data_IF_960566766301
#
_entry.id   IF_960566766301
#
_cell.length_a   1.000
_cell.length_b   1.000
_cell.length_c   1.000
_cell.angle_alpha   90.00
_cell.angle_beta   90.00
_cell.angle_gamma   90.00
#
_symmetry.space_group_name_H-M   'P 1'
#
loop_
_entity.id
_entity.type
_entity.pdbx_description
1 polymer ?
#
# COMPACT_ATOMS: atom_id res chain seq x y z
N UNK A 1 -16.70 -8.51 -15.67
CA UNK A 1 -16.75 -7.80 -14.66
C UNK A 1 -16.71 -6.38 -15.12
N UNK A 2 -17.41 -5.70 -13.94
CA UNK A 2 -17.00 -3.87 -14.48
C UNK A 2 -15.59 -3.39 -13.93
N UNK A 3 -15.31 -2.39 -15.50
CA UNK A 3 -13.81 -2.34 -15.35
C UNK A 3 -13.31 -1.17 -13.95
N UNK A 4 -14.78 -0.69 -13.34
CA UNK A 4 -13.97 0.19 -12.31
C UNK A 4 -13.91 -0.78 -11.07
N UNK A 5 -14.30 -1.90 -11.23
CA UNK A 5 -14.27 -2.82 -9.96
C UNK A 5 -12.78 -3.33 -10.16
N UNK A 6 -12.06 -4.06 -11.53
CA UNK A 6 -10.59 -4.28 -11.67
C UNK A 6 -9.88 -3.33 -11.35
N UNK A 7 -10.10 -1.95 -11.44
CA UNK A 7 -8.84 -0.79 -11.52
C UNK A 7 -8.78 -0.71 -9.90
N UNK A 8 -10.39 -0.87 -8.65
CA UNK A 8 -10.18 -0.87 -7.92
C UNK A 8 -9.09 -1.92 -7.07
N UNK A 9 -9.68 -3.14 -8.01
CA UNK A 9 -8.89 -4.55 -7.33
C UNK A 9 -7.35 -4.39 -7.64
N UNK A 10 -7.08 -3.66 -8.89
CA UNK A 10 -5.50 -2.99 -9.15
C UNK A 10 -4.77 -2.36 -7.95
N UNK A 11 -5.44 -1.47 -7.81
CA UNK A 11 -5.05 -0.44 -6.85
C UNK A 11 -5.14 -0.85 -5.53
N UNK A 12 -5.43 -1.74 -5.05
CA UNK A 12 -5.60 -2.60 -3.69
C UNK A 12 -4.09 -3.27 -4.19
N UNK A 13 -4.47 -4.45 -5.00
CA UNK A 13 -3.30 -5.28 -5.18
C UNK A 13 -1.90 -4.16 -5.36
N UNK A 14 -1.32 -3.60 -6.12
CA UNK A 14 -0.26 -2.58 -6.14
C UNK A 14 -0.05 -2.28 -4.14
N UNK A 15 -0.80 -1.92 -3.74
CA UNK A 15 -0.71 -1.17 -2.28
C UNK A 15 -0.18 -2.27 -2.00
N UNK A 16 -0.69 -4.07 -1.74
CA UNK A 16 -0.28 -5.08 -1.04
C UNK A 16 1.09 -5.30 -1.08
N UNK A 17 1.68 -5.42 -2.24
CA UNK A 17 2.84 -5.57 -3.18
C UNK A 17 3.89 -4.66 -2.55
N UNK A 18 3.15 -3.28 -2.47
CA UNK A 18 4.44 -2.19 -2.20
C UNK A 18 4.65 -2.68 -0.62
N UNK A 19 3.28 -2.61 0.31
CA UNK A 19 3.86 -2.81 1.65
C UNK A 19 4.99 -4.29 2.08
N UNK A 20 4.46 -5.38 0.62
CA UNK A 20 5.14 -6.65 0.88
C UNK A 20 6.79 -5.87 1.01
N UNK A 21 6.83 -5.43 -0.14
CA UNK A 21 8.22 -4.43 -0.66
C UNK A 21 9.06 -4.35 0.47
N UNK A 22 8.21 -3.47 1.49
CA UNK A 22 8.77 -2.90 2.43
C UNK A 22 9.47 -3.79 2.99
N UNK A 23 8.03 -4.44 3.97
CA UNK A 23 9.02 -5.73 5.00
C UNK A 23 9.77 -6.58 4.45
N UNK A 24 10.22 -7.00 3.10
CA UNK A 24 11.21 -7.77 2.89
C UNK A 24 12.60 -7.42 3.31
N UNK A 25 12.72 -6.09 3.60
CA UNK A 25 13.72 -5.87 4.14
C UNK A 25 13.65 -5.45 5.64
N UNK A 26 12.79 -6.06 6.57
CA UNK A 26 12.41 -6.19 7.86
C UNK A 26 11.28 -5.87 8.15
N UNK A 27 11.01 -5.80 9.57
CA UNK A 27 9.90 -6.03 10.30
C UNK A 27 9.36 -4.21 10.01
N UNK A 28 8.52 -3.27 10.21
CA UNK A 28 8.59 -2.33 9.89
C UNK A 28 7.03 -1.60 10.52
N UNK A 29 6.88 -0.61 11.34
CA UNK A 29 5.34 -0.15 12.29
C UNK A 29 4.81 0.38 11.38
N UNK A 30 3.53 0.38 11.13
CA UNK A 30 2.55 0.72 10.59
C UNK A 30 2.85 1.88 9.75
N UNK A 31 3.37 3.17 10.76
CA UNK A 31 3.94 4.38 10.60
C UNK A 31 5.04 4.75 9.90
N UNK A 32 5.74 3.29 9.86
CA UNK A 32 7.24 3.51 8.99
C UNK A 32 6.60 2.71 7.39
N UNK A 33 6.20 2.49 7.24
CA UNK A 33 5.20 2.13 6.11
C UNK A 33 4.32 2.95 5.33
N UNK A 34 3.64 3.80 6.10
CA UNK A 34 2.67 5.08 5.56
C UNK A 34 3.77 6.35 5.03
N UNK A 35 5.03 6.53 6.26
CA UNK A 35 5.87 7.50 5.78
C UNK A 35 7.07 7.06 4.40
N UNK A 36 7.04 5.56 4.39
CA UNK A 36 7.74 5.26 2.86
C UNK A 36 7.32 4.81 1.70
N UNK A 37 6.01 4.95 2.15
CA UNK A 37 4.54 5.09 0.90
C UNK A 37 4.82 6.62 0.63
N UNK A 38 4.24 7.46 1.17
CA UNK A 38 4.96 8.83 1.44
C UNK A 38 5.33 9.75 0.72
N UNK A 39 6.78 8.94 1.01
CA UNK A 39 7.91 9.13 0.42
C UNK A 39 8.12 8.96 -1.04
N UNK A 40 7.58 7.76 -1.55
CA UNK A 40 7.18 7.37 -2.95
C UNK A 40 5.75 8.23 -3.78
N UNK A 41 5.13 9.33 -2.83
CA UNK A 41 4.24 9.98 -3.64
C UNK A 41 2.72 8.85 -3.43
N UNK A 42 2.96 7.71 -2.83
CA UNK A 42 1.60 7.16 -2.22
C UNK A 42 1.13 7.45 -0.85
N UNK A 43 0.14 8.23 -1.18
CA UNK A 43 -0.74 8.95 -0.03
C UNK A 43 -1.76 8.24 0.51
N UNK A 44 -1.33 7.37 1.60
CA UNK A 44 -2.40 6.64 2.04
C UNK A 44 -2.68 6.82 3.75
N UNK A 45 -4.27 6.82 4.23
CA UNK A 45 -4.40 6.96 5.52
C UNK A 45 -4.28 5.48 6.66
N UNK A 46 -3.85 5.53 7.56
CA UNK A 46 -4.47 4.85 8.41
C UNK A 46 -5.59 3.54 8.21
N UNK A 47 -6.65 4.43 7.94
CA UNK A 47 -7.58 3.14 7.81
C UNK A 47 -7.65 2.78 6.18
N UNK A 48 -6.65 2.67 5.39
CA UNK A 48 -6.15 2.02 4.25
C UNK A 48 -5.21 1.02 4.43
N UNK A 49 -4.57 1.00 5.48
CA UNK A 49 -3.30 0.00 5.67
C UNK A 49 -4.08 -1.05 6.76
N UNK A 50 -4.43 -0.72 7.61
CA UNK A 50 -5.64 -1.12 8.58
C UNK A 50 -6.86 -2.17 7.92
#
# INVERSE_FOLDING_TARGET
>A
MKIENTQSQMRKGILEYCILSILKNGEAYPSDIIEKLKKAKLIVVEGTLY
#
